data_IF_519271493481
#
_entry.id   IF_519271493481
#
_cell.length_a   1.000
_cell.length_b   1.000
_cell.length_c   1.000
_cell.angle_alpha   90.00
_cell.angle_beta   90.00
_cell.angle_gamma   90.00
#
_symmetry.space_group_name_H-M   'P 1'
#
loop_
_entity.id
_entity.type
_entity.pdbx_description
1 polymer ?
#
# COMPACT_ATOMS: atom_id res chain seq x y z
N UNK A 1 5.25 3.84 -19.10
CA UNK A 1 3.98 3.63 -19.50
C UNK A 1 3.75 4.22 -17.92
N UNK A 2 2.70 5.68 -18.16
CA UNK A 2 2.34 5.98 -17.45
C UNK A 2 1.23 5.77 -16.38
N UNK A 3 1.00 5.79 -15.38
CA UNK A 3 0.13 5.27 -14.34
C UNK A 3 -0.44 6.55 -14.48
N UNK A 4 -1.81 6.49 -14.07
CA UNK A 4 -2.65 7.56 -13.63
C UNK A 4 -2.93 8.53 -14.92
N UNK A 5 -4.05 9.20 -14.61
CA UNK A 5 -4.55 10.00 -15.94
C UNK A 5 -3.77 11.00 -16.38
N UNK A 6 -2.72 11.67 -15.31
CA UNK A 6 -1.88 12.83 -15.08
C UNK A 6 -0.57 12.52 -14.91
N UNK A 7 -0.26 11.65 -15.47
CA UNK A 7 0.96 10.85 -15.18
C UNK A 7 1.39 10.37 -13.73
N UNK A 8 0.90 10.86 -12.85
CA UNK A 8 1.01 10.23 -11.29
C UNK A 8 1.05 8.90 -11.46
N UNK A 9 2.23 8.71 -10.61
CA UNK A 9 2.07 7.16 -9.96
C UNK A 9 1.16 6.66 -8.89
N UNK A 10 -0.16 5.69 -9.20
CA UNK A 10 -1.54 5.62 -8.41
C UNK A 10 -1.10 4.35 -7.37
N UNK A 11 -1.33 4.89 -6.44
CA UNK A 11 -1.36 3.86 -4.96
C UNK A 11 -2.76 3.88 -4.60
N UNK A 12 -2.74 2.75 -4.37
CA UNK A 12 -4.15 2.25 -3.94
C UNK A 12 -4.00 1.83 -2.95
N UNK A 13 -4.29 2.58 -1.28
CA UNK A 13 -4.48 2.56 -0.36
C UNK A 13 -5.65 1.87 0.93
N UNK A 14 -4.99 0.54 1.40
CA UNK A 14 -6.45 0.16 2.24
C UNK A 14 -6.44 -0.01 3.94
N UNK A 15 -7.69 0.60 4.24
CA UNK A 15 -7.56 0.47 5.75
C UNK A 15 -8.70 0.53 6.16
N UNK A 16 -9.30 0.12 7.00
CA UNK A 16 -10.76 -0.04 7.80
C UNK A 16 -10.80 0.51 8.69
N UNK A 17 -9.98 1.62 9.14
CA UNK A 17 -10.09 2.40 10.04
C UNK A 17 -10.45 4.06 9.00
N UNK A 18 -11.58 4.57 8.89
CA UNK A 18 -11.96 5.55 7.87
C UNK A 18 -11.23 6.90 8.25
N UNK A 19 -11.13 7.46 9.43
CA UNK A 19 -9.99 8.79 9.71
C UNK A 19 -8.57 8.35 9.01
N UNK A 20 -8.13 6.90 9.43
CA UNK A 20 -6.49 6.70 9.14
C UNK A 20 -6.39 6.82 7.11
N UNK A 21 -7.67 6.11 6.85
CA UNK A 21 -7.57 6.20 5.23
C UNK A 21 -7.37 7.80 5.08
N UNK A 22 -8.74 8.13 5.64
CA UNK A 22 -8.89 10.16 4.65
C UNK A 22 -7.74 10.33 5.04
N UNK A 23 -7.02 10.84 5.97
CA UNK A 23 -5.31 11.47 6.22
C UNK A 23 -4.56 10.96 5.61
N UNK A 24 -4.74 9.64 5.52
CA UNK A 24 -3.14 9.15 3.89
C UNK A 24 -3.46 9.91 3.08
N UNK A 25 -5.15 9.40 2.64
CA UNK A 25 -5.25 10.08 1.36
C UNK A 25 -4.81 11.68 1.26
N UNK A 26 -5.17 12.28 1.78
CA UNK A 26 -4.98 13.57 1.97
C UNK A 26 -3.02 13.79 2.19
N UNK A 27 -2.11 13.06 2.60
CA UNK A 27 -1.37 13.45 2.59
C UNK A 27 -0.57 12.79 1.16
N UNK A 28 -0.92 11.62 0.47
CA UNK A 28 -0.55 11.35 -0.51
C UNK A 28 -0.71 12.01 -1.73
N UNK A 29 -2.10 12.42 -1.48
CA UNK A 29 -2.27 13.38 -2.85
C UNK A 29 -1.60 14.75 -2.95
N UNK A 30 -1.15 15.43 -1.27
CA UNK A 30 -0.32 16.32 -1.32
C UNK A 30 1.14 16.41 -1.94
N UNK A 31 1.52 14.55 -1.62
CA UNK A 31 2.92 14.38 -1.92
C UNK A 31 2.94 14.40 -4.03
N UNK A 32 1.98 14.79 -4.41
CA UNK A 32 1.73 14.51 -5.84
C UNK A 32 1.20 13.12 -6.46
N UNK A 33 0.75 11.92 -5.73
CA UNK A 33 0.23 10.91 -6.16
C UNK A 33 -1.33 10.74 -6.18
N UNK A 34 -1.64 9.95 -7.58
CA UNK A 34 -3.64 9.53 -7.44
C UNK A 34 -3.51 8.19 -6.43
N UNK A 35 -4.75 8.29 -5.50
CA UNK A 35 -4.95 7.58 -4.84
C UNK A 35 -6.52 7.31 -5.02
N UNK A 36 -6.66 5.86 -4.57
CA UNK A 36 -7.56 5.63 -4.75
C UNK A 36 -7.60 4.53 -3.32
N UNK A 37 -8.74 4.46 -2.34
CA UNK A 37 -8.62 3.67 -0.98
C UNK A 37 -9.54 2.77 -1.39
N UNK A 38 -9.52 1.93 -0.08
CA UNK A 38 -10.84 0.56 0.02
C UNK A 38 -10.80 0.57 1.49
N UNK A 39 -11.74 0.02 1.64
CA UNK A 39 -12.33 -0.09 3.54
C UNK A 39 -12.20 -1.43 3.72
N UNK A 40 -11.87 -2.22 2.77
CA UNK A 40 -11.91 -3.92 3.14
C UNK A 40 -10.66 -4.34 2.49
N UNK A 41 -10.27 -5.40 2.79
CA UNK A 41 -9.13 -6.07 1.78
C UNK A 41 -9.88 -6.78 0.40
N UNK A 42 -11.10 -7.19 0.51
CA UNK A 42 -11.78 -7.38 -0.65
C UNK A 42 -11.93 -6.23 -1.35
N UNK A 43 -12.27 -5.33 -1.02
CA UNK A 43 -12.59 -4.16 -1.64
C UNK A 43 -11.15 -3.80 -2.33
N UNK A 44 -10.19 -4.07 -1.77
CA UNK A 44 -8.88 -3.51 -1.99
C UNK A 44 -8.52 -4.09 -3.51
N UNK A 45 -8.78 -5.64 -2.75
CA UNK A 45 -8.25 -6.43 -4.02
C UNK A 45 -9.52 -6.53 -5.33
N UNK A 46 -10.78 -6.04 -5.41
CA UNK A 46 -11.18 -5.84 -6.50
C UNK A 46 -10.93 -4.32 -7.33
N UNK A 47 -10.43 -3.27 -6.33
CA UNK A 47 -10.25 -2.26 -7.63
C UNK A 47 -8.27 -2.21 -7.70
N UNK A 48 -8.03 -3.35 -7.29
CA UNK A 48 -6.35 -3.36 -7.86
C UNK A 48 -6.81 -4.53 -8.96
N UNK A 49 -7.48 -5.36 -9.41
CA UNK A 49 -7.82 -5.88 -10.46
C UNK A 49 -8.08 -5.54 -11.47
N UNK A 50 -9.10 -3.87 -11.75
CA UNK A 50 -10.08 -3.34 -11.71
C UNK A 50 -9.01 -2.51 -12.40
N UNK A 51 -8.18 -1.10 -11.73
CA UNK A 51 -7.73 -0.47 -12.28
C UNK A 51 -5.56 -0.70 -12.01
N UNK A 52 -5.15 0.42 -13.16
CA UNK A 52 -3.72 0.36 -12.94
C UNK A 52 -3.38 1.03 -11.83
N UNK A 53 -2.55 0.02 -11.09
CA UNK A 53 -1.99 0.53 -9.96
C UNK A 53 -0.81 0.72 -9.44
N UNK A 54 0.48 1.51 -8.97
CA UNK A 54 1.59 1.32 -8.68
C UNK A 54 2.49 0.67 -8.18
N UNK A 55 1.53 1.08 -6.79
CA UNK A 55 1.51 0.65 -5.96
C UNK A 55 0.65 0.34 -4.98
N UNK A 56 0.66 -0.34 -3.58
CA UNK A 56 0.08 -0.82 -2.76
C UNK A 56 0.14 -0.46 -1.02
N UNK A 57 -0.77 -0.09 -0.43
CA UNK A 57 -0.74 0.32 0.74
C UNK A 57 -1.34 -0.43 1.68
N UNK A 58 -1.44 -1.22 2.45
CA UNK A 58 -2.34 -2.19 2.85
C UNK A 58 -1.52 -1.68 4.49
N UNK A 59 -2.89 -1.74 5.68
CA UNK A 59 -2.98 -2.03 6.65
C UNK A 59 -2.99 -3.82 7.10
N UNK A 60 -2.26 -4.12 7.98
CA UNK A 60 -2.16 -5.55 8.16
C UNK A 60 -2.79 -5.90 8.96
N UNK A 61 -3.79 -5.42 9.64
CA UNK A 61 -4.88 -6.18 10.48
C UNK A 61 -6.04 -5.17 9.83
N UNK A 62 -6.93 -5.37 8.90
CA UNK A 62 -8.11 -5.80 8.44
C UNK A 62 -8.92 -6.57 9.04
N UNK A 63 -10.75 -6.20 8.56
CA UNK A 63 -11.63 -6.96 9.34
C UNK A 63 -11.85 -8.35 8.95
N UNK A 64 -11.39 -8.09 7.54
CA UNK A 64 -11.88 -9.55 6.95
C UNK A 64 -10.63 -10.14 6.32
N UNK A 65 -9.45 -9.24 6.25
CA UNK A 65 -8.26 -10.21 5.82
C UNK A 65 -6.86 -9.61 6.27
N UNK A 66 -6.06 -10.52 6.55
CA UNK A 66 -4.39 -9.92 6.96
C UNK A 66 -3.67 -9.40 5.74
N UNK A 67 -2.92 -7.74 5.72
CA UNK A 67 -1.97 -7.87 4.95
C UNK A 67 -1.63 -8.57 4.19
N UNK A 68 -0.81 -9.81 5.22
CA UNK A 68 -0.32 -10.88 4.83
C UNK A 68 -1.21 -11.49 3.47
N UNK A 69 -1.79 -12.27 3.74
CA UNK A 69 -3.02 -12.39 2.96
C UNK A 69 -3.49 -11.57 1.78
N UNK A 70 -3.17 -10.36 2.09
CA UNK A 70 -3.90 -9.23 0.95
C UNK A 70 -2.48 -9.62 0.11
N UNK A 71 -1.35 -9.41 0.22
CA UNK A 71 -0.01 -9.26 0.04
C UNK A 71 0.27 -10.50 -0.87
N UNK A 72 -0.50 -12.24 -0.60
CA UNK A 72 0.18 -12.90 -1.28
C UNK A 72 -1.17 -13.06 -2.58
N UNK A 73 -2.34 -12.20 -2.46
CA UNK A 73 -3.28 -12.66 -2.99
C UNK A 73 -3.12 -11.52 -4.42
N UNK A 74 -2.23 -10.52 -4.08
CA UNK A 74 -2.34 -9.67 -5.37
C UNK A 74 -0.99 -9.97 -6.40
N UNK A 75 -0.02 -10.31 -5.73
CA UNK A 75 1.26 -10.82 -6.17
C UNK A 75 0.83 -11.77 -7.27
N UNK A 76 -0.40 -12.93 -6.73
CA UNK A 76 -0.59 -14.13 -7.84
C UNK A 76 -1.45 -13.41 -8.79
N UNK A 77 -1.55 -12.62 -8.62
CA UNK A 77 -2.25 -11.37 -9.47
C UNK A 77 -1.99 -10.45 -10.59
N UNK A 78 -0.75 -9.74 -10.31
CA UNK A 78 0.28 -9.07 -10.38
C UNK A 78 1.34 -8.83 -9.97
N UNK A 79 1.91 -9.40 -10.26
CA UNK A 79 3.89 -9.93 -9.27
C UNK A 79 4.98 -8.63 -9.16
N UNK A 80 4.52 -7.63 -10.11
CA UNK A 80 5.61 -6.60 -10.45
C UNK A 80 4.81 -5.33 -9.44
N UNK A 81 3.54 -5.39 -9.02
CA UNK A 81 3.12 -4.17 -8.13
C UNK A 81 3.78 -4.46 -6.62
N UNK A 82 4.53 -3.12 -6.43
CA UNK A 82 4.95 -3.26 -4.58
C UNK A 82 3.63 -3.33 -4.09
N UNK A 83 4.19 -4.07 -2.90
CA UNK A 83 3.57 -4.20 -1.64
C UNK A 83 3.80 -3.43 -0.44
N UNK A 84 3.13 -2.80 0.20
CA UNK A 84 4.20 -1.82 1.61
C UNK A 84 2.62 -2.03 2.33
N UNK A 85 3.35 -2.95 3.67
CA UNK A 85 2.53 -3.60 4.86
C UNK A 85 2.63 -2.15 5.83
N UNK A 86 1.30 -1.83 6.51
CA UNK A 86 1.33 -0.89 7.57
C UNK A 86 1.09 -1.05 8.33
N UNK A 87 1.81 -0.85 9.74
CA UNK A 87 1.00 -1.78 11.18
C UNK A 87 1.20 -0.87 12.27
N UNK A 88 0.02 -0.68 13.27
CA UNK A 88 0.41 -0.22 14.35
C UNK A 88 1.78 -0.90 15.33
N UNK A 89 1.62 -2.49 15.24
CA UNK A 89 2.82 -2.76 16.08
C UNK A 89 4.05 -2.75 15.76
N UNK A 90 5.01 -2.90 16.84
CA UNK A 90 6.24 -2.03 16.37
C UNK A 90 7.14 -3.30 15.55
N UNK A 91 6.92 -4.18 15.68
CA UNK A 91 7.52 -5.47 15.16
C UNK A 91 7.07 -5.90 13.88
N UNK A 92 7.41 -6.02 13.13
CA UNK A 92 7.23 -6.75 11.87
C UNK A 92 6.44 -8.22 11.77
N UNK A 93 4.72 -7.86 11.67
CA UNK A 93 4.00 -9.31 11.77
C UNK A 93 4.65 -10.27 10.50
N UNK A 94 4.56 -12.13 10.88
CA UNK A 94 4.75 -12.85 10.17
C UNK A 94 3.97 -12.64 9.47
N UNK A 95 4.58 -13.88 8.45
CA UNK A 95 3.91 -14.00 6.90
C UNK A 95 3.91 -12.96 6.13
N UNK A 96 4.56 -12.17 6.06
CA UNK A 96 5.47 -10.82 4.93
C UNK A 96 5.79 -10.67 3.43
N UNK A 97 6.52 -12.29 3.67
CA UNK A 97 7.27 -12.22 2.38
C UNK A 97 6.95 -11.90 1.20
N UNK A 98 5.48 -11.90 1.02
CA UNK A 98 5.28 -11.51 -0.32
C UNK A 98 4.61 -10.10 -0.32
N UNK A 99 5.04 -9.23 0.79
CA UNK A 99 5.10 -7.56 0.89
C UNK A 99 6.63 -7.27 0.38
N UNK A 100 6.52 -6.37 -0.27
CA UNK A 100 7.83 -5.53 -0.35
C UNK A 100 8.36 -4.12 0.93
N UNK A 101 7.97 -4.60 1.63
CA UNK A 101 8.07 -3.22 2.52
C UNK A 101 6.93 -3.15 3.61
N UNK A 102 7.50 -2.66 4.59
CA UNK A 102 6.99 -2.88 6.09
C UNK A 102 7.15 -1.44 6.67
N UNK A 103 6.41 -0.92 7.41
CA UNK A 103 6.20 0.60 7.79
C UNK A 103 5.35 0.28 9.41
N UNK A 104 5.84 0.60 10.39
CA UNK A 104 4.64 0.78 11.44
C UNK A 104 4.38 2.55 11.43
N UNK A 105 3.09 1.93 11.73
CA UNK A 105 2.56 3.40 11.73
C UNK A 105 2.98 4.29 12.88
N UNK A 106 3.62 4.29 13.92
CA UNK A 106 4.35 5.06 14.73
C UNK A 106 5.56 5.81 13.53
N UNK A 107 6.03 5.24 12.99
CA UNK A 107 7.24 6.12 12.18
C UNK A 107 6.97 7.63 11.48
N UNK A 108 5.73 7.47 11.48
CA UNK A 108 5.65 9.38 10.93
C UNK A 108 5.35 9.16 9.51
N UNK A 109 4.91 10.09 9.10
CA UNK A 109 4.72 10.35 7.37
C UNK A 109 5.92 10.48 6.36
N UNK A 110 6.55 11.33 6.77
CA UNK A 110 8.09 11.13 6.28
C UNK A 110 8.73 9.58 5.72
N UNK A 111 8.73 9.08 7.20
CA UNK A 111 9.11 7.30 6.83
C UNK A 111 8.50 6.86 5.69
N UNK A 112 6.72 7.44 5.68
CA UNK A 112 5.85 6.52 4.12
C UNK A 112 6.27 6.70 3.40
N UNK A 113 6.52 8.34 2.99
CA UNK A 113 6.67 8.99 1.92
C UNK A 113 8.14 8.28 1.11
N UNK A 114 9.21 8.55 2.21
CA UNK A 114 10.40 7.33 1.80
C UNK A 114 10.18 6.54 1.22
N UNK A 115 9.65 5.57 2.00
CA UNK A 115 9.64 4.27 1.53
C UNK A 115 8.89 4.23 0.42
N UNK A 116 7.63 4.67 -0.10
CA UNK A 116 6.92 4.86 -1.29
C UNK A 116 7.78 5.54 -2.78
N UNK A 117 8.28 6.26 -2.13
CA UNK A 117 9.75 6.49 -3.21
C UNK A 117 10.60 6.01 -3.73
N UNK A 118 11.44 4.97 -2.53
CA UNK A 118 11.90 3.90 -3.17
C UNK A 118 11.52 2.23 -3.51
N UNK A 119 10.20 2.61 -2.97
CA UNK A 119 9.62 1.29 -3.76
C UNK A 119 9.26 1.53 -4.95
N UNK A 120 8.80 3.13 -5.48
CA UNK A 120 8.62 3.50 -6.58
C UNK A 120 9.06 3.40 -7.99
N UNK A 121 10.67 3.72 -7.19
CA UNK A 121 11.98 3.85 -7.80
C UNK A 121 12.10 2.55 -8.51
N UNK A 122 12.08 0.58 -8.02
CA UNK A 122 12.46 0.16 -8.10
C UNK A 122 13.51 -0.19 -7.17
N UNK A 123 13.88 0.31 -6.31
CA UNK A 123 14.55 0.48 -5.80
C UNK A 123 14.03 -0.87 -4.11
N UNK A 124 14.75 -1.90 -4.48
CA UNK A 124 14.41 -3.50 -3.44
C UNK A 124 14.84 -2.77 -2.14
N UNK A 125 14.24 -2.84 -1.25
CA UNK A 125 15.12 -2.93 -0.01
C UNK A 125 15.42 -4.03 0.79
N UNK A 126 14.80 -4.38 0.43
CA UNK A 126 14.78 -5.86 1.16
C UNK A 126 15.59 -6.97 -0.67
N UNK A 127 17.18 -6.94 -0.39
CA UNK A 127 17.83 -7.61 -1.18
C UNK A 127 18.10 -8.70 -0.91
#
# INVERSE_FOLDING_TARGET
MKPGVDGNPRILCIDDAEIALRVRKLLLANAGYAVLTASSGEEGFQLFKQNPVDLVIADHFLSDKTGAEIAKEMKECKPHVPILIVSAASEQPGGLEFADGFISKGEGPDALLDAIAQLLAGTHVKK
#
